data_IF_172208131791
#
_entry.id   IF_172208131791
#
_cell.length_a   1.000
_cell.length_b   1.000
_cell.length_c   1.000
_cell.angle_alpha   90.00
_cell.angle_beta   90.00
_cell.angle_gamma   90.00
#
_symmetry.space_group_name_H-M   'P 1'
#
loop_
_entity.id
_entity.type
_entity.pdbx_description
1 polymer ?
#
# COMPACT_ATOMS: atom_id res chain seq x y z
N UNK A 1 4.61 -5.42 23.08
CA UNK A 1 3.35 -5.55 22.02
C UNK A 1 4.35 -6.00 20.91
N UNK A 2 3.79 -7.20 19.84
CA UNK A 2 4.20 -8.07 18.91
C UNK A 2 3.48 -6.92 17.80
N UNK A 3 4.33 -6.87 16.55
CA UNK A 3 4.16 -5.90 15.55
C UNK A 3 3.75 -7.22 14.58
N UNK A 4 2.97 -7.75 13.49
CA UNK A 4 2.70 -8.26 12.53
C UNK A 4 3.05 -7.36 11.00
N UNK A 5 4.03 -7.11 10.77
CA UNK A 5 3.94 -6.26 9.06
C UNK A 5 3.88 -7.15 7.69
N UNK A 6 2.45 -7.27 7.11
CA UNK A 6 2.51 -7.72 6.30
C UNK A 6 2.19 -6.85 4.63
N UNK A 7 3.27 -7.21 3.70
CA UNK A 7 3.58 -6.62 2.08
C UNK A 7 2.53 -7.89 1.55
N UNK A 8 1.57 -7.00 1.11
CA UNK A 8 0.53 -7.63 0.14
C UNK A 8 0.27 -7.65 -0.88
N UNK A 9 2.00 -6.55 -1.75
CA UNK A 9 2.32 -6.71 -3.01
C UNK A 9 2.71 -7.48 -3.50
N UNK A 10 2.74 -8.16 -5.00
CA UNK A 10 2.99 -9.14 -6.29
C UNK A 10 4.17 -8.76 -6.70
N UNK A 11 5.01 -7.22 -6.26
CA UNK A 11 6.38 -6.84 -6.98
C UNK A 11 7.38 -7.06 -5.56
N UNK A 12 8.67 -7.85 -5.52
CA UNK A 12 9.69 -8.07 -4.96
C UNK A 12 9.87 -6.14 -4.47
N UNK A 13 10.22 -5.42 -5.03
CA UNK A 13 10.64 -4.04 -4.80
C UNK A 13 9.10 -3.07 -5.48
N UNK A 14 8.27 -3.06 -3.71
CA UNK A 14 7.51 -2.45 -3.93
C UNK A 14 7.25 -1.28 -3.95
N UNK A 15 6.56 -0.33 -3.92
CA UNK A 15 6.54 0.77 -2.84
C UNK A 15 5.64 0.94 -0.89
N UNK A 16 5.09 -0.18 -1.17
CA UNK A 16 4.22 -1.54 0.26
C UNK A 16 5.22 -1.87 0.70
N UNK A 17 5.89 -2.41 0.46
CA UNK A 17 7.46 -2.61 1.21
C UNK A 17 8.36 -1.82 1.43
N UNK A 18 8.65 -0.58 0.54
CA UNK A 18 9.68 0.48 1.22
C UNK A 18 8.81 1.11 2.36
N UNK A 19 7.39 1.59 1.72
CA UNK A 19 6.50 2.14 3.00
C UNK A 19 6.55 1.42 4.23
N UNK A 20 6.58 0.06 4.66
CA UNK A 20 6.87 -0.82 5.40
C UNK A 20 7.70 -0.40 6.27
N UNK A 21 9.11 -0.44 5.58
CA UNK A 21 10.39 -0.53 5.52
C UNK A 21 10.67 1.13 6.14
N UNK A 22 9.97 1.67 5.70
CA UNK A 22 10.42 3.27 6.67
C UNK A 22 9.62 2.74 7.77
N UNK A 23 8.43 2.88 7.85
CA UNK A 23 7.12 2.82 9.27
C UNK A 23 8.17 1.70 10.04
N UNK A 24 8.92 0.55 9.96
CA UNK A 24 9.50 -0.28 10.92
C UNK A 24 10.62 0.41 11.32
N UNK A 25 11.39 1.22 10.64
CA UNK A 25 12.12 2.19 11.37
C UNK A 25 11.95 3.46 12.71
N UNK A 26 11.10 3.45 12.15
CA UNK A 26 10.39 4.73 13.61
C UNK A 26 9.65 4.10 14.67
N UNK A 27 9.53 2.23 14.62
CA UNK A 27 9.36 1.69 15.50
C UNK A 27 10.29 1.69 16.55
N UNK A 28 10.01 1.98 18.21
CA UNK A 28 10.63 1.78 19.36
C UNK A 28 11.47 0.52 19.30
N UNK A 29 12.56 0.35 19.96
CA UNK A 29 13.10 -1.27 19.87
C UNK A 29 13.07 -2.15 20.82
N UNK A 30 12.18 -1.40 21.48
CA UNK A 30 11.33 -2.04 22.39
C UNK A 30 10.40 -3.26 21.92
N UNK A 31 9.50 -2.69 20.45
CA UNK A 31 8.74 -3.16 19.68
C UNK A 31 8.89 -4.69 19.12
N UNK A 32 8.57 -5.79 19.38
CA UNK A 32 8.80 -6.53 18.60
C UNK A 32 8.29 -6.92 17.17
N UNK A 33 8.84 -7.20 16.05
CA UNK A 33 7.95 -7.10 14.60
C UNK A 33 8.50 -8.13 13.92
N UNK A 34 7.66 -8.43 13.47
CA UNK A 34 7.85 -9.67 12.14
C UNK A 34 6.90 -9.39 10.42
N UNK A 35 7.60 -9.56 9.68
CA UNK A 35 7.78 -9.08 8.44
C UNK A 35 6.84 -10.29 7.83
N UNK A 36 5.64 -10.25 7.23
CA UNK A 36 5.20 -11.69 6.15
C UNK A 36 4.72 -10.48 4.68
N UNK A 37 6.16 -11.73 3.87
CA UNK A 37 5.16 -10.88 2.27
C UNK A 37 4.30 -12.00 1.91
N UNK A 38 3.38 -11.82 1.13
CA UNK A 38 2.17 -12.30 0.27
C UNK A 38 2.36 -12.46 -0.94
N UNK A 39 2.66 -14.01 -1.05
CA UNK A 39 3.15 -14.58 -2.45
C UNK A 39 2.50 -15.61 -2.99
N UNK A 40 2.19 -15.94 -3.90
CA UNK A 40 1.38 -17.16 -4.88
C UNK A 40 1.97 -18.68 -3.72
N UNK A 41 0.65 -19.27 -3.10
CA UNK A 41 0.60 -20.55 -2.08
C UNK A 41 1.76 -19.89 -0.76
N UNK A 42 1.65 -18.56 -0.19
CA UNK A 42 2.14 -18.03 0.85
C UNK A 42 1.36 -19.31 1.86
N UNK A 43 1.90 -20.20 3.01
CA UNK A 43 1.96 -20.84 3.93
C UNK A 43 2.60 -20.30 5.13
N UNK A 44 1.68 -19.48 6.18
CA UNK A 44 2.18 -18.92 7.22
C UNK A 44 1.04 -19.63 8.65
N UNK A 45 1.96 -19.95 9.22
CA UNK A 45 1.53 -20.70 10.32
C UNK A 45 0.97 -19.59 11.23
N UNK A 46 -0.16 -19.37 12.01
CA UNK A 46 -0.49 -18.21 12.53
C UNK A 46 0.26 -17.87 13.95
N UNK A 47 0.10 -16.62 14.17
CA UNK A 47 1.16 -16.47 15.43
C UNK A 47 0.46 -15.26 16.10
N UNK A 48 1.13 -15.25 17.66
CA UNK A 48 0.12 -14.66 18.81
C UNK A 48 0.88 -12.95 18.33
N UNK A 49 0.18 -11.99 17.72
CA UNK A 49 0.36 -11.26 17.74
C UNK A 49 -0.48 -9.52 18.37
N UNK A 50 -0.33 -8.58 18.67
CA UNK A 50 -1.30 -7.52 18.89
C UNK A 50 -1.71 -6.78 17.75
N UNK A 51 -0.89 -6.82 16.77
CA UNK A 51 -0.89 -5.76 15.53
C UNK A 51 -1.27 -6.13 14.37
N UNK A 52 -1.94 -5.79 13.01
CA UNK A 52 -1.55 -6.11 12.12
C UNK A 52 -1.05 -4.76 11.51
N UNK A 53 0.15 -4.45 10.89
CA UNK A 53 -0.07 -3.56 9.60
C UNK A 53 0.44 -4.65 8.00
N UNK A 54 -0.73 -4.08 7.78
CA UNK A 54 -1.44 -4.62 6.67
C UNK A 54 -0.92 -3.48 5.08
N UNK A 55 0.46 -3.66 4.47
CA UNK A 55 0.66 -2.96 3.62
C UNK A 55 0.26 -3.28 1.88
N UNK A 56 -0.59 -2.73 1.02
CA UNK A 56 -0.40 -3.13 -0.38
C UNK A 56 -0.38 -1.93 -1.19
N UNK A 57 -0.67 -2.43 -2.38
CA UNK A 57 -1.08 -1.19 -3.67
C UNK A 57 -2.10 -1.50 -4.13
N UNK A 58 -2.84 -0.05 -4.81
CA UNK A 58 -4.49 -0.35 -5.28
C UNK A 58 -3.80 -1.00 -6.40
N UNK A 59 -5.18 -1.36 -6.94
CA UNK A 59 -5.16 -2.47 -8.27
C UNK A 59 -6.57 -2.52 -8.92
N UNK A 60 -6.73 -1.84 -10.23
CA UNK A 60 -8.28 -1.67 -10.31
C UNK A 60 -9.31 -1.52 -9.25
N UNK A 61 -8.86 -0.50 -8.37
CA UNK A 61 -9.76 0.32 -7.42
C UNK A 61 -9.87 -1.02 -6.38
N UNK A 62 -9.22 -2.16 -5.97
CA UNK A 62 -9.40 -3.32 -5.08
C UNK A 62 -7.82 -3.75 -4.91
N UNK A 63 -8.06 -4.83 -3.96
CA UNK A 63 -6.86 -5.14 -3.39
C UNK A 63 -6.26 -6.02 -4.95
N UNK A 64 -4.95 -6.26 -4.60
CA UNK A 64 -3.87 -7.24 -5.91
C UNK A 64 -4.46 -8.70 -5.56
N UNK A 65 -4.77 -9.25 -6.48
CA UNK A 65 -5.41 -10.65 -6.75
C UNK A 65 -4.67 -11.83 -5.81
N UNK A 66 -3.16 -11.93 -5.59
CA UNK A 66 -2.99 -12.45 -4.85
C UNK A 66 -3.19 -12.29 -3.24
N UNK A 67 -3.19 -10.75 -2.90
CA UNK A 67 -3.88 -10.55 -1.55
C UNK A 67 -4.52 -11.43 -0.97
N UNK A 68 -6.15 -10.77 -2.54
CA UNK A 68 -7.30 -11.19 -2.23
C UNK A 68 -7.27 -12.87 -2.10
N UNK A 69 -6.90 -13.75 -2.98
CA UNK A 69 -6.68 -15.00 -2.86
C UNK A 69 -5.94 -15.56 -1.35
N UNK A 70 -5.14 -14.70 -1.02
CA UNK A 70 -4.32 -15.38 0.37
C UNK A 70 -5.44 -15.18 1.72
N UNK A 71 -6.18 -14.28 1.62
CA UNK A 71 -7.06 -13.52 2.77
C UNK A 71 -8.58 -14.37 2.38
N UNK A 72 -9.07 -14.63 1.12
CA UNK A 72 -10.14 -15.55 0.88
C UNK A 72 -10.02 -17.21 1.48
N UNK A 73 -8.71 -17.75 1.21
CA UNK A 73 -8.23 -19.05 1.27
C UNK A 73 -7.87 -19.14 2.61
N UNK A 74 -8.19 -18.30 3.93
CA UNK A 74 -7.91 -18.69 5.04
C UNK A 74 -6.80 -18.16 5.57
N UNK A 75 -5.91 -17.11 4.91
CA UNK A 75 -4.64 -16.09 5.19
C UNK A 75 -5.80 -15.36 6.61
N UNK A 76 -6.80 -14.56 5.84
CA UNK A 76 -7.02 -13.68 6.65
C UNK A 76 -7.36 -13.98 8.30
N UNK A 77 -7.94 -15.28 8.58
CA UNK A 77 -7.95 -15.76 9.73
C UNK A 77 -6.25 -16.34 10.92
N UNK A 78 -5.49 -16.16 9.43
CA UNK A 78 -4.22 -16.38 10.18
C UNK A 78 -3.10 -14.76 10.55
N UNK A 79 -3.44 -13.80 10.21
CA UNK A 79 -3.42 -12.68 10.15
C UNK A 79 -3.91 -11.22 10.56
N UNK A 80 -5.36 -11.84 10.92
CA UNK A 80 -6.71 -10.96 11.26
C UNK A 80 -7.18 -11.83 12.25
N UNK A 81 -6.38 -12.28 13.55
CA UNK A 81 -7.10 -13.20 14.34
C UNK A 81 -7.88 -12.16 15.99
N UNK A 82 -8.90 -12.63 16.28
CA UNK A 82 -9.71 -12.19 17.60
C UNK A 82 -9.09 -11.34 18.56
N UNK A 83 -9.51 -10.23 18.19
CA UNK A 83 -8.83 -9.04 19.38
C UNK A 83 -7.56 -8.20 18.62
N UNK A 84 -6.91 -8.83 17.24
CA UNK A 84 -5.67 -7.72 16.98
C UNK A 84 -6.45 -6.74 16.55
N UNK A 85 -5.27 -5.79 16.84
CA UNK A 85 -5.74 -4.27 15.78
C UNK A 85 -4.68 -4.18 14.43
N UNK A 86 -5.63 -4.28 13.43
CA UNK A 86 -5.30 -4.04 11.89
C UNK A 86 -5.82 -2.89 11.48
N UNK A 87 -4.62 -2.27 10.82
CA UNK A 87 -4.23 -1.19 10.28
C UNK A 87 -3.63 -1.19 8.94
N UNK A 88 -4.00 -0.06 7.89
CA UNK A 88 -3.38 -0.49 6.46
C UNK A 88 -2.87 0.69 6.15
N UNK A 89 -1.84 0.35 4.84
CA UNK A 89 -0.99 1.23 4.58
C UNK A 89 -1.35 1.11 2.83
N UNK A 90 -1.94 1.95 2.10
CA UNK A 90 -2.76 1.82 0.80
C UNK A 90 -1.88 2.59 -0.03
N UNK A 91 -1.31 2.29 -0.82
CA UNK A 91 -0.68 3.26 -2.13
C UNK A 91 -1.38 3.23 -3.41
N UNK A 92 -1.59 4.02 -3.80
CA UNK A 92 -1.93 4.15 -5.31
C UNK A 92 -1.52 5.37 -6.40
N UNK A 93 -1.47 4.53 -7.55
CA UNK A 93 -0.89 5.37 -8.74
C UNK A 93 -1.67 6.83 -8.78
N UNK A 94 -2.57 6.67 -8.89
CA UNK A 94 -3.72 8.49 -9.17
C UNK A 94 -2.76 9.09 -8.33
N UNK A 95 -3.04 10.41 -8.35
CA UNK A 95 -2.61 11.60 -7.30
C UNK A 95 -3.64 11.21 -6.09
N UNK A 96 -4.84 11.28 -6.00
CA UNK A 96 -6.05 10.88 -5.56
C UNK A 96 -6.13 9.78 -4.29
N UNK A 97 -5.92 9.83 -3.37
CA UNK A 97 -5.81 8.76 -2.80
C UNK A 97 -7.12 8.55 -1.92
N UNK A 98 -8.23 8.76 -2.43
CA UNK A 98 -9.60 8.76 -2.02
C UNK A 98 -9.94 7.75 -3.01
N UNK A 99 -9.51 7.09 -3.97
CA UNK A 99 -9.89 5.54 -5.25
C UNK A 99 -9.63 4.38 -3.75
N UNK A 100 -8.32 4.91 -2.92
CA UNK A 100 -8.25 3.31 -2.73
C UNK A 100 -9.11 3.17 -1.06
N UNK A 101 -10.27 4.07 -0.83
CA UNK A 101 -11.21 3.56 0.01
C UNK A 101 -12.08 2.32 -0.13
N UNK A 102 -12.36 2.16 -1.30
CA UNK A 102 -13.10 0.46 -1.45
C UNK A 102 -12.43 -0.75 -1.26
N UNK A 103 -11.32 -0.24 -1.09
CA UNK A 103 -10.06 -1.35 -0.99
C UNK A 103 -10.05 -1.08 0.57
N UNK A 104 -10.09 -0.38 1.32
CA UNK A 104 -10.20 -0.34 2.90
C UNK A 104 -10.97 -0.84 3.34
N UNK A 105 -12.27 -0.60 2.39
CA UNK A 105 -14.02 -1.00 3.30
C UNK A 105 -13.75 -2.66 3.10
N UNK A 106 -12.99 -3.40 1.73
CA UNK A 106 -12.93 -4.89 1.99
C UNK A 106 -12.00 -5.47 3.39
N UNK A 107 -11.02 -4.43 3.20
CA UNK A 107 -9.75 -4.81 4.81
C UNK A 107 -10.75 -5.06 6.13
N UNK A 108 -11.71 -3.90 6.03
CA UNK A 108 -12.84 -3.85 7.57
C UNK A 108 -13.65 -4.35 7.37
N UNK A 109 -14.23 -5.09 6.79
CA UNK A 109 -15.08 -6.09 6.21
C UNK A 109 -14.35 -7.94 6.45
N UNK A 110 -13.22 -8.03 6.59
CA UNK A 110 -12.43 -9.03 6.64
C UNK A 110 -11.73 -9.01 8.10
N UNK A 111 -11.66 -8.58 8.58
CA UNK A 111 -12.11 -7.73 10.24
C UNK A 111 -12.70 -8.26 11.00
N UNK A 112 -13.94 -8.04 10.42
CA UNK A 112 -15.49 -8.04 10.95
C UNK A 112 -15.48 -9.58 11.43
N UNK A 113 -15.48 -10.00 9.80
CA UNK A 113 -15.32 -11.60 10.12
C UNK A 113 -14.76 -12.51 11.08
N UNK A 114 -13.39 -11.98 11.11
CA UNK A 114 -12.00 -13.09 11.67
C UNK A 114 -11.85 -12.16 13.17
N UNK A 115 -13.12 -11.55 13.75
CA UNK A 115 -12.96 -10.94 15.09
C UNK A 115 -12.03 -10.08 15.77
N UNK A 116 -11.22 -9.41 14.21
CA UNK A 116 -10.12 -8.80 14.48
C UNK A 116 -10.69 -6.99 14.41
N UNK A 117 -10.39 -6.30 14.95
CA UNK A 117 -10.30 -5.12 15.32
C UNK A 117 -10.03 -3.85 14.28
N UNK A 118 -10.71 -3.25 13.27
CA UNK A 118 -9.98 -2.26 12.23
C UNK A 118 -9.95 -0.68 12.90
N UNK A 119 -8.79 -0.57 12.88
CA UNK A 119 -8.44 0.96 13.44
C UNK A 119 -8.27 1.78 12.33
N UNK A 120 -8.16 1.57 11.57
CA UNK A 120 -8.03 2.58 10.25
C UNK A 120 -6.66 2.37 8.85
N UNK A 121 -7.03 3.26 8.68
CA UNK A 121 -5.81 3.64 7.36
C UNK A 121 -5.13 4.41 6.68
N UNK A 122 -3.92 4.55 6.24
CA UNK A 122 -2.91 5.59 5.73
C UNK A 122 -3.45 5.11 4.22
N UNK A 123 -4.11 6.34 3.80
CA UNK A 123 -4.15 6.06 2.00
C UNK A 123 -3.36 6.82 1.24
N UNK A 124 -2.17 6.71 0.49
CA UNK A 124 -1.27 7.43 -0.22
C UNK A 124 -1.53 7.56 -1.63
N UNK A 125 -1.84 8.41 -1.82
CA UNK A 125 -1.43 8.69 -3.36
C UNK A 125 -0.38 9.20 -3.92
N UNK A 126 -0.50 9.14 -5.33
CA UNK A 126 1.18 9.76 -6.14
C UNK A 126 2.00 8.62 -6.13
N UNK A 127 1.84 7.41 -5.93
CA UNK A 127 2.68 5.88 -5.98
C UNK A 127 3.86 5.49 -6.52
N UNK A 128 3.40 6.35 -8.01
CA UNK A 128 4.41 6.70 -8.94
C UNK A 128 5.35 7.37 -8.57
N UNK A 129 5.65 8.31 -8.15
CA UNK A 129 6.65 9.20 -7.60
C UNK A 129 6.94 8.90 -6.55
N UNK A 130 6.53 8.26 -5.77
CA UNK A 130 6.99 8.17 -4.07
C UNK A 130 7.92 7.32 -4.03
N UNK A 131 8.48 6.26 -5.04
CA UNK A 131 9.84 5.43 -4.99
C UNK A 131 10.53 6.10 -5.69
N UNK A 132 10.71 6.72 -6.25
CA UNK A 132 11.91 7.79 -6.85
C UNK A 132 12.41 8.27 -5.56
N UNK A 133 11.49 9.13 -5.40
CA UNK A 133 11.87 10.33 -4.03
C UNK A 133 12.26 9.24 -2.90
N UNK A 134 11.61 8.37 -2.21
CA UNK A 134 12.41 7.41 -0.95
C UNK A 134 13.55 6.78 -1.54
N UNK A 135 14.29 5.95 -2.74
CA UNK A 135 15.40 5.59 -3.45
C UNK A 135 16.45 6.63 -3.24
N UNK A 136 15.92 7.99 -3.53
CA UNK A 136 17.35 8.60 -3.81
C UNK A 136 17.44 9.22 -2.59
N UNK A 137 17.13 9.39 -1.26
CA UNK A 137 17.49 9.64 -0.40
C UNK A 137 17.45 11.29 -0.43
N UNK A 138 16.65 11.60 -1.03
CA UNK A 138 15.84 13.05 -1.43
C UNK A 138 15.32 13.55 -0.01
N UNK A 139 16.23 13.71 0.80
CA UNK A 139 15.38 14.38 1.97
C UNK A 139 14.92 15.98 1.51
N UNK A 140 13.50 15.89 1.54
CA UNK A 140 12.96 17.27 1.32
C UNK A 140 12.43 17.61 0.15
N UNK A 141 11.52 17.35 -0.34
CA UNK A 141 10.61 17.22 -2.05
C UNK A 141 10.23 15.86 -2.71
N UNK A 142 9.59 15.83 -2.79
CA UNK A 142 7.71 15.85 -2.24
C UNK A 142 7.39 14.69 -1.95
N UNK A 143 8.47 14.23 -0.70
CA UNK A 143 7.20 13.12 0.57
C UNK A 143 7.58 13.60 1.76
N UNK A 144 7.60 15.05 2.02
CA UNK A 144 7.79 15.63 3.60
C UNK A 144 6.12 15.18 4.36
N UNK A 145 4.86 15.32 3.28
CA UNK A 145 3.58 15.14 3.91
C UNK A 145 3.84 13.75 4.13
N UNK A 146 3.86 12.84 3.14
CA UNK A 146 4.05 11.25 3.35
C UNK A 146 4.69 10.85 5.13
N UNK A 147 5.73 11.43 4.63
CA UNK A 147 6.59 10.80 5.91
C UNK A 147 6.32 11.68 7.37
N UNK A 148 5.63 12.36 6.98
CA UNK A 148 4.89 12.83 8.32
C UNK A 148 3.64 12.25 9.17
N UNK A 149 2.81 11.65 7.65
CA UNK A 149 1.52 10.97 8.06
C UNK A 149 2.20 9.92 8.48
N UNK A 150 3.52 8.70 7.90
CA UNK A 150 3.71 8.13 8.32
C UNK A 150 4.13 7.63 9.87
N UNK A 151 4.67 8.80 10.59
CA UNK A 151 5.08 9.16 11.74
C UNK A 151 3.76 9.08 12.24
N UNK A 152 2.92 9.87 12.24
CA UNK A 152 1.64 10.03 12.85
C UNK A 152 0.69 8.94 12.66
N UNK A 153 0.76 7.82 11.87
CA UNK A 153 0.44 6.77 11.58
C UNK A 153 1.21 5.76 12.73
N UNK A 154 2.47 5.76 12.90
CA UNK A 154 3.27 4.64 13.44
C UNK A 154 2.76 5.49 14.30
N UNK A 155 2.76 6.76 15.13
CA UNK A 155 2.35 6.95 16.58
C UNK A 155 1.03 6.08 16.96
N UNK A 156 -0.23 6.25 16.07
CA UNK A 156 -1.44 5.50 16.46
C UNK A 156 -1.33 4.01 16.46
N UNK A 157 -0.53 3.29 15.74
CA UNK A 157 -0.50 2.11 15.74
C UNK A 157 0.20 1.55 17.20
N UNK A 158 1.36 2.41 17.48
CA UNK A 158 2.56 2.21 18.97
C UNK A 158 0.94 2.13 20.02
N UNK A 159 0.20 3.30 19.93
CA UNK A 159 -0.34 3.58 20.99
C UNK A 159 -2.28 2.92 20.82
N UNK A 160 -1.99 2.15 20.13
CA UNK A 160 -3.76 1.51 19.57
C UNK A 160 -4.52 2.52 19.35
N UNK A 161 -4.60 3.33 18.89
CA UNK A 161 -5.31 4.58 18.30
C UNK A 161 -6.14 4.11 17.10
N UNK A 162 -7.13 4.61 16.54
CA UNK A 162 -7.60 4.75 15.14
C UNK A 162 -7.13 5.80 14.49
N UNK A 163 -7.02 5.28 13.02
CA UNK A 163 -5.92 6.34 12.93
C UNK A 163 -6.32 6.34 10.65
N UNK A 164 -7.30 7.25 10.01
CA UNK A 164 -7.99 6.98 9.33
C UNK A 164 -7.79 8.59 8.53
N UNK A 165 -6.71 8.31 7.50
CA UNK A 165 -6.19 9.19 6.50
C UNK A 165 -5.50 9.44 5.44
N UNK A 166 -6.20 10.28 4.33
CA UNK A 166 -5.19 10.13 2.99
C UNK A 166 -4.61 11.25 3.15
N UNK A 167 -3.02 11.34 2.00
CA UNK A 167 -1.97 11.87 1.71
C UNK A 167 -1.65 11.93 0.14
N UNK A 168 -1.40 12.51 -0.31
CA UNK A 168 -0.98 12.55 -1.61
C UNK A 168 0.86 13.64 -1.54
N UNK A 169 1.13 13.67 -2.87
CA UNK A 169 2.96 14.08 -3.05
C UNK A 169 2.69 15.36 -2.54
N UNK A 170 3.74 16.28 -2.06
CA UNK A 170 3.89 17.60 -1.86
C UNK A 170 3.66 18.90 -3.25
N UNK A 171 3.80 18.18 -4.47
CA UNK A 171 3.38 19.01 -5.70
C UNK A 171 2.16 19.10 -6.25
N UNK A 172 1.80 19.73 -7.15
CA UNK A 172 0.53 20.36 -7.43
C UNK A 172 -0.04 19.23 -7.99
N UNK A 173 -1.37 19.07 -8.60
CA UNK A 173 -1.49 17.95 -9.65
C UNK A 173 -1.28 17.64 -10.56
N UNK A 174 -1.30 18.90 -11.16
CA UNK A 174 -1.00 19.41 -12.89
C UNK A 174 0.47 19.04 -13.04
N UNK A 175 1.65 19.04 -12.01
CA UNK A 175 2.81 18.70 -12.01
C UNK A 175 2.74 17.05 -12.30
N UNK A 176 2.14 16.41 -11.07
CA UNK A 176 2.08 15.11 -11.11
C UNK A 176 1.29 14.18 -12.72
N UNK A 177 0.38 14.96 -12.81
CA UNK A 177 0.09 14.41 -14.11
C UNK A 177 1.00 14.65 -15.56
N UNK A 178 1.40 15.86 -15.76
CA UNK A 178 2.22 16.42 -16.85
C UNK A 178 3.63 15.33 -16.53
N UNK A 179 4.28 14.70 -15.38
CA UNK A 179 5.30 13.91 -14.98
C UNK A 179 5.04 12.50 -15.73
N UNK A 180 3.62 12.00 -15.04
CA UNK A 180 3.43 10.88 -15.45
C UNK A 180 2.46 10.76 -17.06
N UNK A 181 2.61 11.84 -17.74
CA UNK A 181 2.10 11.59 -19.26
C UNK A 181 3.49 11.34 -19.85
N UNK A 182 4.61 12.47 -19.72
CA UNK A 182 5.93 11.94 -19.91
C UNK A 182 6.96 10.73 -19.81
N UNK A 183 6.31 10.19 -18.73
CA UNK A 183 7.15 8.78 -18.18
C UNK A 183 6.06 7.64 -18.67
N UNK A 184 5.19 7.91 -19.64
CA UNK A 184 4.35 7.00 -20.02
C UNK A 184 4.69 7.09 -21.50
N UNK A 185 5.07 7.82 -22.15
CA UNK A 185 5.58 8.62 -23.56
C UNK A 185 6.62 7.65 -23.92
N UNK A 186 7.58 8.13 -22.64
CA UNK A 186 8.86 7.33 -22.53
C UNK A 186 9.06 5.64 -22.71
N UNK A 187 8.36 5.24 -21.56
CA UNK A 187 7.73 3.68 -21.18
C UNK A 187 7.45 3.18 -23.20
N UNK A 188 6.17 4.09 -23.53
CA UNK A 188 6.06 3.87 -24.67
C UNK A 188 7.28 3.09 -26.02
N UNK A 189 8.06 4.50 -26.22
CA UNK A 189 9.04 4.34 -26.62
C UNK A 189 10.03 3.31 -26.44
N UNK A 190 10.15 3.05 -25.64
CA UNK A 190 11.19 2.08 -24.82
C UNK A 190 10.78 0.79 -25.21
N UNK A 191 9.68 0.36 -25.56
CA UNK A 191 8.96 -0.65 -25.53
C UNK A 191 8.26 -0.66 -26.74
N UNK A 192 8.56 0.29 -27.85
CA UNK A 192 8.68 0.25 -29.45
C UNK A 192 7.33 0.86 -29.94
N UNK A 193 6.68 0.88 -29.18
CA UNK A 193 5.48 2.02 -29.86
C UNK A 193 5.84 3.50 -29.96
N UNK A 194 5.39 4.04 -31.72
CA UNK A 194 5.85 5.70 -31.76
C UNK A 194 4.53 6.25 -30.93
N UNK A 195 5.27 7.43 -30.69
CA UNK A 195 3.69 8.48 -30.40
C UNK A 195 2.74 8.72 -30.77
N UNK A 196 2.61 8.33 -32.56
CA UNK A 196 1.81 8.09 -32.84
C UNK A 196 0.47 7.09 -33.26
N UNK A 197 1.59 6.52 -32.86
CA UNK A 197 0.21 4.48 -32.32
C UNK A 197 -0.65 4.59 -31.37
N UNK A 198 -0.15 5.74 -30.25
CA UNK A 198 -0.53 5.67 -28.87
C UNK A 198 -2.16 5.62 -28.50
N UNK A 199 -2.65 6.56 -29.13
CA UNK A 199 -4.18 7.06 -29.42
C UNK A 199 -4.90 5.66 -30.32
N UNK A 200 -4.23 5.24 -31.00
CA UNK A 200 -5.08 4.02 -31.85
C UNK A 200 -5.88 2.98 -30.68
N UNK A 201 -6.50 3.49 -30.97
CA UNK A 201 -7.94 2.12 -29.99
C UNK A 201 -7.48 1.01 -30.99
N UNK A 202 -6.94 0.22 -30.70
CA UNK A 202 -7.38 -1.13 -31.48
C UNK A 202 -8.80 -1.87 -31.26
N UNK A 203 -9.63 -1.74 -32.15
CA UNK A 203 -11.26 -2.21 -32.04
C UNK A 203 -10.94 -3.68 -32.29
N UNK A 204 -9.80 -4.39 -31.80
CA UNK A 204 -9.31 -5.93 -32.68
C UNK A 204 -9.73 -6.32 -31.65
N UNK A 205 -10.90 -7.46 -31.33
CA UNK A 205 -10.85 -8.42 -31.02
C UNK A 205 -11.18 -8.85 -28.77
N UNK A 206 -12.26 -7.85 -29.10
CA UNK A 206 -13.38 -8.83 -27.85
C UNK A 206 -14.07 -9.49 -28.15
N UNK A 207 -14.03 -10.76 -28.91
CA UNK A 207 -14.15 -11.99 -28.85
C UNK A 207 -13.71 -13.06 -28.30
#
# INVERSE_FOLDING_TARGET
MKILTVNGSPRKNSTSGLLLAEFEKILPRDIEHKGLSVKHNTDFAPQNHDVTVLAFPLYVDGLPSQLLSFLVSGGAGKIFTEGTSVYCIINCGFYEASHSRVASAIIKNCCARTGAEYMGCLRIGSGGGIVSALKREAVGFPVRKISRELSRFAYAVINRRKYDNEVSADYPRFIYKTGADVAWRIQAVRNGVTLHGMPKHTDRDIV
#
